data_IF_291867003010
#
_entry.id   IF_291867003010
#
_cell.length_a   1.000
_cell.length_b   1.000
_cell.length_c   1.000
_cell.angle_alpha   90.00
_cell.angle_beta   90.00
_cell.angle_gamma   90.00
#
_symmetry.space_group_name_H-M   'P 1'
#
loop_
_entity.id
_entity.type
_entity.pdbx_description
1 polymer ?
#
# COMPACT_ATOMS: atom_id res chain seq x y z
N UNK A 1 9.83 27.87 -1.23
CA UNK A 1 8.71 27.21 -1.90
C UNK A 1 9.35 25.86 -2.81
N UNK A 2 9.81 24.89 -1.85
CA UNK A 2 10.68 23.82 -2.48
C UNK A 2 10.20 23.16 -3.35
N UNK A 3 9.96 23.02 -4.58
CA UNK A 3 9.62 21.59 -5.44
C UNK A 3 9.89 20.41 -4.95
N UNK A 4 8.28 19.82 -4.30
CA UNK A 4 8.55 18.56 -4.25
C UNK A 4 8.82 17.87 -5.41
N UNK A 5 9.49 17.60 -5.57
CA UNK A 5 10.28 16.48 -6.47
C UNK A 5 10.53 15.38 -5.14
N UNK A 6 8.94 14.20 -6.01
CA UNK A 6 9.30 13.13 -5.32
C UNK A 6 10.29 12.67 -5.30
N UNK A 7 11.41 12.53 -4.53
CA UNK A 7 12.48 11.82 -4.71
C UNK A 7 12.61 10.51 -4.43
N UNK A 8 11.73 10.02 -3.76
CA UNK A 8 11.73 8.30 -3.04
C UNK A 8 10.15 7.95 -2.77
N UNK A 9 10.06 6.86 -2.59
CA UNK A 9 8.61 6.01 -2.57
C UNK A 9 8.13 6.31 -1.44
N UNK A 10 8.75 7.00 -0.26
CA UNK A 10 8.18 7.34 1.11
C UNK A 10 7.37 9.14 1.08
N UNK A 11 8.04 9.35 0.33
CA UNK A 11 6.92 10.57 -0.31
C UNK A 11 6.11 10.54 -0.87
N UNK A 12 6.13 9.72 -1.75
CA UNK A 12 4.76 9.57 -2.19
C UNK A 12 3.56 8.42 -1.48
N UNK A 13 4.27 7.63 -0.54
CA UNK A 13 3.36 7.03 0.50
C UNK A 13 3.36 8.35 1.21
N UNK A 14 3.76 9.58 2.07
CA UNK A 14 3.20 10.36 2.81
C UNK A 14 2.33 10.97 1.95
N UNK A 15 2.24 11.55 0.62
CA UNK A 15 0.76 11.98 -0.17
C UNK A 15 -0.20 10.54 0.29
N UNK A 16 -0.10 9.83 -0.11
CA UNK A 16 -1.07 8.64 -0.50
C UNK A 16 -1.84 8.78 1.08
N UNK A 17 -1.01 9.03 2.41
CA UNK A 17 -1.82 8.89 4.00
C UNK A 17 -2.40 10.21 4.13
N UNK A 18 -2.01 11.27 3.37
CA UNK A 18 -2.49 12.60 3.65
C UNK A 18 -4.23 12.98 2.83
N UNK A 19 -3.78 12.09 1.39
CA UNK A 19 -5.68 11.50 1.05
C UNK A 19 -5.77 10.91 1.62
N UNK A 20 -5.69 9.93 2.11
CA UNK A 20 -6.51 8.85 2.92
C UNK A 20 -6.69 7.78 1.83
N UNK A 21 -5.73 7.62 1.24
CA UNK A 21 -5.41 6.47 0.08
C UNK A 21 -4.45 5.60 0.68
N UNK A 22 -3.90 5.45 1.97
CA UNK A 22 -2.79 4.54 2.42
C UNK A 22 -3.12 4.55 3.90
N UNK A 23 -3.57 3.31 4.46
CA UNK A 23 -3.39 2.72 6.13
C UNK A 23 -2.52 2.17 6.27
N UNK A 24 -1.75 2.73 7.36
CA UNK A 24 -0.81 2.00 8.28
C UNK A 24 -1.45 1.33 9.12
N UNK A 25 -0.89 -0.12 9.15
CA UNK A 25 -1.23 -1.10 9.95
C UNK A 25 -0.14 -1.52 10.82
N UNK A 26 0.03 -0.97 12.38
CA UNK A 26 0.92 -1.17 13.22
C UNK A 26 0.63 -2.49 14.27
N UNK A 27 0.03 -3.28 13.84
CA UNK A 27 -0.50 -4.32 14.39
C UNK A 27 0.19 -5.45 14.40
N UNK A 28 0.53 -6.41 14.93
CA UNK A 28 1.19 -7.51 14.77
C UNK A 28 0.33 -8.39 13.36
N UNK A 29 0.97 -8.58 12.42
CA UNK A 29 0.20 -9.49 11.40
C UNK A 29 0.66 -10.54 11.02
N UNK A 30 0.21 -12.03 11.02
CA UNK A 30 0.84 -13.00 10.26
C UNK A 30 1.12 -12.57 8.97
N UNK A 31 2.00 -12.81 8.64
CA UNK A 31 2.20 -12.65 6.85
C UNK A 31 1.45 -14.11 5.56
N UNK A 32 1.50 -15.06 6.63
CA UNK A 32 0.84 -16.24 6.26
C UNK A 32 -0.72 -16.69 6.29
N UNK A 33 -1.65 -16.07 4.83
CA UNK A 33 -2.84 -16.09 4.52
C UNK A 33 -3.82 -14.60 5.51
N UNK A 34 -3.28 -14.12 6.25
CA UNK A 34 -3.49 -12.94 7.12
C UNK A 34 -3.37 -11.77 6.62
N UNK A 35 -1.95 -11.20 5.95
CA UNK A 35 -1.75 -9.92 4.93
C UNK A 35 -2.23 -9.86 3.99
N UNK A 36 -3.01 -11.23 3.00
CA UNK A 36 -2.95 -11.59 1.92
C UNK A 36 -5.00 -11.59 2.02
N UNK A 37 -5.28 -12.23 2.76
CA UNK A 37 -6.91 -11.83 2.83
C UNK A 37 -7.29 -10.07 3.33
N UNK A 38 -6.57 -9.52 4.36
CA UNK A 38 -7.04 -8.20 4.28
C UNK A 38 -6.79 -7.22 3.14
N UNK A 39 -5.38 -8.28 2.69
CA UNK A 39 -5.37 -6.90 1.09
C UNK A 39 -6.43 -7.53 0.52
N UNK A 40 -6.56 -8.83 -0.11
CA UNK A 40 -7.84 -8.76 -0.81
C UNK A 40 -9.41 -7.96 -0.91
N UNK A 41 -9.64 -9.00 0.32
CA UNK A 41 -11.11 -7.91 1.02
C UNK A 41 -11.12 -6.50 1.13
N UNK A 42 -9.67 -6.09 0.88
CA UNK A 42 -9.90 -4.18 1.24
C UNK A 42 -9.92 -3.92 -0.19
N UNK A 43 -8.75 -4.76 -1.74
CA UNK A 43 -8.59 -4.40 -2.93
C UNK A 43 -10.04 -4.95 -3.50
N UNK A 44 -10.85 -5.50 -3.06
CA UNK A 44 -12.70 -5.38 -3.36
C UNK A 44 -13.67 -4.87 -2.80
N UNK A 45 -13.28 -4.02 -2.16
CA UNK A 45 -13.91 -3.32 -1.32
C UNK A 45 -13.59 -2.17 -1.67
N UNK A 46 -12.73 -1.64 -2.91
CA UNK A 46 -11.87 -0.69 -3.59
C UNK A 46 -11.49 0.26 -2.28
N UNK A 47 -10.95 -0.15 -1.55
CA UNK A 47 -10.46 0.08 -0.32
C UNK A 47 -8.72 0.94 -0.55
N UNK A 48 -8.14 1.57 0.74
CA UNK A 48 -7.06 2.02 0.10
C UNK A 48 -5.73 1.18 -0.03
N UNK A 49 -4.40 2.00 -0.33
CA UNK A 49 -2.89 0.52 0.22
C UNK A 49 -3.25 0.53 1.20
N UNK A 50 -2.32 -0.75 1.66
CA UNK A 50 -2.15 -0.66 3.33
C UNK A 50 -0.56 -0.46 3.21
N UNK A 51 -0.06 -0.47 4.19
CA UNK A 51 1.22 -0.95 4.63
C UNK A 51 1.14 -1.66 6.71
N UNK A 52 1.57 -2.45 6.28
CA UNK A 52 1.82 -3.16 7.59
C UNK A 52 3.33 -3.42 8.14
N UNK A 53 3.52 -2.58 9.03
CA UNK A 53 4.68 -1.97 9.69
C UNK A 53 5.14 -3.67 10.27
N UNK A 54 4.52 -4.82 10.90
CA UNK A 54 5.17 -5.55 11.70
C UNK A 54 5.11 -6.65 11.19
N UNK A 55 4.79 -7.68 10.42
CA UNK A 55 4.93 -8.55 10.10
C UNK A 55 5.45 -9.95 10.95
N UNK A 56 4.83 -10.36 11.55
CA UNK A 56 4.90 -11.54 12.66
C UNK A 56 6.25 -12.55 12.09
N UNK A 57 7.52 -12.30 12.75
CA UNK A 57 8.45 -13.18 12.42
C UNK A 57 9.28 -12.80 11.21
N UNK A 58 9.29 -11.47 10.23
CA UNK A 58 9.84 -9.98 9.63
C UNK A 58 9.98 -8.74 10.47
N UNK A 59 11.55 -8.60 10.17
CA UNK A 59 11.24 -7.00 10.39
C UNK A 59 11.61 -6.38 9.54
N UNK A 60 10.59 -6.35 7.69
CA UNK A 60 10.62 -5.73 6.63
C UNK A 60 9.34 -5.81 6.52
N UNK A 61 9.03 -4.44 6.42
CA UNK A 61 7.53 -3.80 6.20
C UNK A 61 6.48 -3.98 4.87
N UNK A 62 5.50 -4.55 5.02
CA UNK A 62 5.21 -5.08 3.40
C UNK A 62 3.88 -3.76 3.03
N UNK A 63 3.84 -3.26 1.73
CA UNK A 63 3.50 -2.81 1.10
C UNK A 63 1.92 -3.20 0.17
N UNK A 64 0.63 -3.33 0.15
CA UNK A 64 -0.28 -3.92 -0.22
C UNK A 64 -1.21 -2.60 -0.98
N UNK A 65 -1.53 -3.48 -2.45
CA UNK A 65 -2.82 -2.23 -2.64
C UNK A 65 -2.39 -1.18 -3.84
N UNK A 66 -1.18 -0.80 -3.57
CA UNK A 66 -0.72 0.39 -4.06
C UNK A 66 -1.24 0.87 -5.27
N UNK A 67 -1.67 -0.12 -6.04
CA UNK A 67 -2.40 0.46 -7.35
C UNK A 67 -3.78 0.06 -7.38
N UNK A 68 -4.31 -0.61 -6.81
CA UNK A 68 -5.29 -0.74 -6.26
C UNK A 68 -6.38 0.11 -6.31
N UNK A 69 -6.73 1.65 -6.06
CA UNK A 69 -7.83 2.71 -6.33
C UNK A 69 -7.27 2.97 -7.89
N UNK A 70 -8.48 4.01 -8.23
CA UNK A 70 -8.12 4.74 -9.98
C UNK A 70 -7.52 5.74 -9.26
N UNK A 71 -7.24 6.61 -8.02
CA UNK A 71 -7.08 7.34 -7.93
C UNK A 71 -5.43 7.35 -7.63
N UNK A 72 -5.30 6.17 -7.00
CA UNK A 72 -3.70 5.96 -6.77
C UNK A 72 -2.65 5.27 -8.36
N UNK A 73 -3.54 5.16 -8.88
CA UNK A 73 -2.90 4.70 -10.51
C UNK A 73 -2.96 5.75 -11.01
N UNK A 74 -3.64 7.09 -11.13
CA UNK A 74 -3.50 8.21 -11.52
C UNK A 74 -1.71 8.96 -11.28
N UNK A 75 -1.98 9.15 -10.13
CA UNK A 75 -0.53 9.73 -9.94
C UNK A 75 0.72 9.19 -9.83
N UNK A 76 0.75 7.99 -9.86
CA UNK A 76 1.77 6.76 -10.78
C UNK A 76 1.78 6.33 -11.62
N UNK A 77 2.50 7.27 -12.65
CA UNK A 77 3.17 6.58 -14.18
C UNK A 77 3.73 5.01 -13.87
N UNK A 78 2.47 4.57 -13.83
CA UNK A 78 2.85 2.71 -14.16
C UNK A 78 1.33 1.89 -13.57
N UNK A 79 1.45 1.32 -15.01
CA UNK A 79 0.21 0.13 -15.18
C UNK A 79 1.43 -1.14 -15.59
N UNK A 80 1.23 -1.25 -13.77
CA UNK A 80 1.73 -2.06 -13.37
C UNK A 80 0.34 -3.43 -12.85
N UNK A 81 -0.11 -4.09 -13.87
CA UNK A 81 -1.19 -5.64 -13.25
C UNK A 81 -0.76 -5.82 -12.14
N UNK A 82 -1.52 -5.68 -10.62
CA UNK A 82 -1.25 -6.69 -9.42
C UNK A 82 -0.75 -7.96 -9.64
N UNK A 83 0.60 -7.86 -9.56
CA UNK A 83 0.77 -9.55 -10.08
C UNK A 83 0.41 -10.21 -8.23
N UNK A 84 -0.30 -11.15 -8.09
CA UNK A 84 -0.81 -11.19 -6.38
C UNK A 84 -2.10 -12.41 -6.53
N UNK A 85 -2.11 -13.33 -7.86
CA UNK A 85 -3.01 -14.52 -7.47
C UNK A 85 -2.75 -15.28 -9.11
N UNK A 86 -2.21 -16.17 -8.58
CA UNK A 86 -2.03 -17.31 -9.34
C UNK A 86 -1.37 -18.25 -8.32
#
# INVERSE_FOLDING_TARGET
MDAMKYNDLRDFLTLLEQQGELKRITLPVDPHLEITEIADRTLRAGGPALLFENPKGYSMPVLCNLFGTPKARGDGHGAGRCFGAA
#
